data_IF_919723311569
#
_entry.id   IF_919723311569
#
_cell.length_a   1.000
_cell.length_b   1.000
_cell.length_c   1.000
_cell.angle_alpha   90.00
_cell.angle_beta   90.00
_cell.angle_gamma   90.00
#
_symmetry.space_group_name_H-M   'P 1'
#
loop_
_entity.id
_entity.type
_entity.pdbx_description
1 polymer ?
#
# COMPACT_ATOMS: atom_id res chain seq x y z
N UNK A 1 -2.69 -15.66 5.43
CA UNK A 1 -1.87 -17.26 5.67
C UNK A 1 -2.75 -18.09 4.79
N UNK A 2 -1.98 -19.36 3.91
CA UNK A 2 -2.53 -20.27 3.73
C UNK A 2 -3.74 -20.54 4.28
N UNK A 3 -4.63 -21.12 3.94
CA UNK A 3 -6.20 -21.01 4.55
C UNK A 3 -6.57 -20.44 5.49
N UNK A 4 -6.62 -19.05 5.42
CA UNK A 4 -7.23 -17.98 5.94
C UNK A 4 -8.54 -17.87 4.95
N UNK A 5 -10.06 -17.32 5.99
CA UNK A 5 -10.93 -17.17 4.99
C UNK A 5 -11.35 -15.83 4.24
N UNK A 6 -11.83 -15.61 3.02
CA UNK A 6 -11.73 -14.34 2.67
C UNK A 6 -12.91 -14.26 1.68
N UNK A 7 -14.22 -13.36 2.61
CA UNK A 7 -14.91 -12.86 2.25
C UNK A 7 -15.07 -11.83 0.55
N UNK A 8 -15.73 -12.25 -0.06
CA UNK A 8 -16.09 -11.10 -1.39
C UNK A 8 -16.76 -10.72 -1.93
N UNK A 9 -17.78 -9.63 -1.46
CA UNK A 9 -19.01 -9.01 -2.31
C UNK A 9 -18.72 -7.82 -3.12
N UNK A 10 -18.99 -8.90 -4.28
CA UNK A 10 -18.51 -7.39 -6.07
C UNK A 10 -19.87 -6.49 -5.64
N UNK A 11 -20.83 -7.07 -5.54
CA UNK A 11 -22.38 -6.16 -5.44
C UNK A 11 -22.03 -5.12 -4.21
N UNK A 12 -21.87 -5.43 -2.76
CA UNK A 12 -21.47 -4.43 -1.70
C UNK A 12 -20.02 -3.80 -1.95
N UNK A 13 -19.35 -4.20 -3.00
CA UNK A 13 -17.95 -3.82 -3.07
C UNK A 13 -17.34 -3.71 -1.93
N UNK A 14 -17.21 -4.93 -1.30
CA UNK A 14 -16.66 -5.66 0.09
C UNK A 14 -15.52 -6.26 -0.40
N UNK A 15 -14.30 -7.07 0.74
CA UNK A 15 -13.34 -7.39 0.19
C UNK A 15 -13.10 -7.71 1.96
N UNK A 16 -13.16 -8.64 2.76
CA UNK A 16 -13.14 -8.95 3.91
C UNK A 16 -12.03 -10.25 4.45
N UNK A 17 -10.95 -9.98 4.96
CA UNK A 17 -10.25 -11.47 5.81
C UNK A 17 -10.78 -11.88 7.13
N UNK A 18 -11.77 -12.91 6.73
CA UNK A 18 -12.53 -13.42 8.25
C UNK A 18 -10.95 -14.19 9.29
N UNK A 19 -10.80 -12.99 9.94
CA UNK A 19 -9.83 -13.47 11.28
C UNK A 19 -10.22 -12.53 12.32
N UNK A 20 -10.41 -13.55 13.13
CA UNK A 20 -10.46 -12.75 14.69
C UNK A 20 -9.73 -11.54 14.79
N UNK A 21 -10.41 -10.54 15.67
CA UNK A 21 -9.07 -9.07 15.74
C UNK A 21 -8.04 -9.13 17.08
N UNK A 22 -7.94 -9.83 17.49
CA UNK A 22 -7.36 -10.61 18.53
C UNK A 22 -6.03 -10.71 17.60
N UNK A 23 -6.18 -11.90 16.66
CA UNK A 23 -5.23 -12.37 15.78
C UNK A 23 -4.84 -12.02 14.81
N UNK A 24 -5.59 -10.80 14.04
CA UNK A 24 -4.65 -9.67 13.14
C UNK A 24 -4.18 -8.63 13.87
N UNK A 25 -4.53 -8.28 15.36
CA UNK A 25 -3.25 -7.60 16.30
C UNK A 25 -1.92 -8.05 16.25
N UNK A 26 -2.13 -9.37 16.64
CA UNK A 26 -0.85 -10.34 16.48
C UNK A 26 0.14 -10.44 15.57
N UNK A 27 -0.55 -10.62 14.67
CA UNK A 27 0.17 -11.01 13.19
C UNK A 27 0.74 -9.23 12.52
N UNK A 28 -0.14 -8.33 13.35
CA UNK A 28 0.36 -7.01 12.67
C UNK A 28 1.82 -6.71 13.70
N UNK A 29 1.53 -7.15 15.05
CA UNK A 29 3.02 -6.76 16.11
C UNK A 29 3.77 -7.72 14.81
N UNK A 30 3.76 -8.78 14.56
CA UNK A 30 5.15 -9.57 14.49
C UNK A 30 5.39 -9.49 12.97
N UNK A 31 4.56 -8.43 12.27
CA UNK A 31 4.83 -8.08 10.91
C UNK A 31 6.06 -7.72 10.77
N UNK A 32 7.30 -7.42 9.59
CA UNK A 32 8.19 -6.92 9.77
C UNK A 32 8.44 -6.22 7.46
N UNK A 33 8.63 -5.11 7.47
CA UNK A 33 8.90 -4.69 6.51
C UNK A 33 9.93 -5.50 5.47
N UNK A 34 9.76 -5.69 4.45
CA UNK A 34 10.74 -6.50 3.29
C UNK A 34 11.79 -5.02 2.99
N UNK A 35 13.17 -5.67 2.64
CA UNK A 35 14.41 -4.38 3.40
C UNK A 35 14.32 -3.74 1.57
N UNK A 36 14.83 -2.33 1.55
CA UNK A 36 15.22 -1.98 0.28
C UNK A 36 15.95 -2.77 -0.23
N UNK A 37 15.80 -2.99 -1.42
CA UNK A 37 17.09 -4.11 -2.24
C UNK A 37 17.53 -3.22 -3.02
N UNK A 38 17.68 -2.42 -2.76
CA UNK A 38 18.69 -1.77 -3.97
C UNK A 38 18.96 0.01 -2.95
N UNK A 39 20.85 -0.20 -2.76
CA UNK A 39 21.25 1.12 -2.17
C UNK A 39 21.73 2.22 -3.09
N UNK A 40 21.07 2.13 -4.34
CA UNK A 40 21.01 3.36 -5.08
C UNK A 40 20.41 3.40 -6.39
N UNK A 41 20.21 4.51 -7.11
CA UNK A 41 19.58 4.80 -8.74
C UNK A 41 18.16 4.56 -8.65
N UNK A 42 17.68 4.35 -10.09
CA UNK A 42 16.50 4.79 -9.54
C UNK A 42 15.33 4.07 -9.26
N UNK A 43 15.40 2.88 -8.98
CA UNK A 43 14.75 1.77 -8.16
C UNK A 43 14.56 1.99 -6.81
N UNK A 44 16.15 2.87 -6.34
CA UNK A 44 16.13 3.09 -4.64
C UNK A 44 15.12 4.46 -4.43
N UNK A 45 15.05 5.42 -5.63
CA UNK A 45 13.95 6.79 -5.73
C UNK A 45 13.02 6.11 -5.66
N UNK A 46 12.31 5.32 -6.56
CA UNK A 46 11.14 4.54 -6.97
C UNK A 46 10.63 3.75 -5.36
N UNK A 47 11.30 2.96 -4.87
CA UNK A 47 10.92 2.45 -3.48
C UNK A 47 10.72 3.49 -2.56
N UNK A 48 11.18 4.70 -2.39
CA UNK A 48 11.10 5.67 -1.13
C UNK A 48 10.17 6.42 -1.71
N UNK A 49 9.74 6.48 -2.81
CA UNK A 49 9.07 7.75 -3.23
C UNK A 49 7.99 7.33 -3.90
N UNK A 50 7.22 6.44 -4.40
CA UNK A 50 6.10 6.25 -5.08
C UNK A 50 5.00 5.94 -4.02
N UNK A 51 3.93 7.00 -4.44
CA UNK A 51 2.77 6.68 -3.48
C UNK A 51 1.69 5.72 -3.55
N UNK A 52 1.05 5.27 -2.72
CA UNK A 52 0.41 4.07 -2.91
C UNK A 52 -0.48 4.32 -4.15
N UNK A 53 -1.28 2.77 -4.50
CA UNK A 53 -2.12 3.25 -5.59
C UNK A 53 -3.85 3.98 -5.25
N UNK A 54 -4.54 3.72 -4.09
CA UNK A 54 -5.23 4.93 -4.02
C UNK A 54 -5.34 6.20 -3.95
N UNK A 55 -3.64 6.59 -4.34
CA UNK A 55 -3.32 7.94 -4.41
C UNK A 55 -2.76 8.39 -5.54
N UNK A 56 -2.75 7.26 -6.80
CA UNK A 56 -2.52 7.62 -8.00
C UNK A 56 -0.40 6.77 -8.35
N UNK A 57 -0.30 6.19 -7.70
CA UNK A 57 1.22 5.37 -8.06
C UNK A 57 2.56 6.64 -8.64
N UNK A 58 2.09 8.17 -8.18
CA UNK A 58 3.19 8.87 -8.70
C UNK A 58 4.34 9.32 -7.57
N UNK A 59 5.15 10.07 -8.03
CA UNK A 59 5.71 10.31 -6.79
C UNK A 59 5.55 11.48 -6.31
N UNK A 60 6.05 11.36 -4.51
CA UNK A 60 5.74 12.24 -3.49
C UNK A 60 6.28 13.84 -3.81
N UNK A 61 7.50 13.91 -4.13
CA UNK A 61 8.23 15.40 -4.96
C UNK A 61 7.55 15.60 -6.02
N UNK A 62 7.00 15.17 -7.00
CA UNK A 62 6.15 15.16 -8.00
C UNK A 62 4.68 16.16 -8.16
N UNK A 63 4.56 15.47 -6.59
CA UNK A 63 2.67 16.26 -6.41
C UNK A 63 2.77 17.81 -6.20
N UNK A 64 2.31 18.28 -7.29
CA UNK A 64 1.31 19.63 -7.33
C UNK A 64 0.88 19.75 -5.84
N UNK A 65 1.37 21.43 -5.27
CA UNK A 65 0.81 22.28 -3.95
C UNK A 65 -0.56 21.69 -4.53
N UNK A 66 -1.41 21.71 -3.09
CA UNK A 66 -3.27 21.42 -3.50
C UNK A 66 -3.59 22.95 -3.83
N UNK A 67 -4.37 22.86 -5.41
CA UNK A 67 -5.03 23.67 -5.62
C UNK A 67 -4.58 24.45 -7.25
N UNK A 68 -2.79 23.82 -7.81
CA UNK A 68 -2.25 23.78 -9.20
C UNK A 68 -2.56 22.70 -9.85
N UNK A 69 -3.29 23.13 -10.93
CA UNK A 69 -3.28 22.28 -11.98
C UNK A 69 -2.32 21.82 -13.17
N UNK A 70 -1.59 20.95 -13.41
CA UNK A 70 -0.37 21.12 -14.13
C UNK A 70 -0.75 21.61 -15.71
N UNK A 71 -0.87 22.72 -15.76
CA UNK A 71 -1.12 23.18 -17.20
C UNK A 71 -0.43 22.49 -18.50
N UNK A 72 -1.18 22.34 -19.36
CA UNK A 72 -0.19 21.02 -20.73
C UNK A 72 -0.66 22.53 -21.75
#
# INVERSE_FOLDING_TARGET
>A
RDGDWIDLDVEGRHLHLDVPDDELARRRDDWRPAPLTFDRGYRRLYQLHVTQAPEGCDFDFLRLPAGRQAGV
#
